data_IF_710513947881
#
_entry.id   IF_710513947881
#
_cell.length_a   1.000
_cell.length_b   1.000
_cell.length_c   1.000
_cell.angle_alpha   90.00
_cell.angle_beta   90.00
_cell.angle_gamma   90.00
#
_symmetry.space_group_name_H-M   'P 1'
#
loop_
_entity.id
_entity.type
_entity.pdbx_description
1 polymer ?
#
# COMPACT_ATOMS: atom_id res chain seq x y z
N UNK A 1 56.33 -17.41 16.58
CA UNK A 1 55.26 -17.68 17.48
C UNK A 1 54.27 -16.72 16.77
N UNK A 2 53.45 -17.53 14.87
CA UNK A 2 52.31 -16.91 14.66
C UNK A 2 50.94 -17.12 14.86
N UNK A 3 50.40 -15.57 15.04
CA UNK A 3 48.99 -15.20 15.62
C UNK A 3 48.18 -16.05 14.21
N UNK A 4 47.28 -17.28 14.30
CA UNK A 4 46.28 -17.83 14.21
C UNK A 4 45.10 -16.62 13.68
N UNK A 5 45.15 -16.88 12.52
CA UNK A 5 43.98 -15.62 12.27
C UNK A 5 42.33 -16.26 11.86
N UNK A 6 41.61 -16.44 13.16
CA UNK A 6 40.57 -16.83 12.74
C UNK A 6 39.60 -16.18 11.51
N UNK A 7 39.47 -16.72 10.74
CA UNK A 7 38.85 -16.76 9.53
C UNK A 7 37.02 -16.72 10.06
N UNK A 8 36.38 -15.52 10.49
CA UNK A 8 34.99 -15.23 10.56
C UNK A 8 34.31 -15.53 9.53
N UNK A 9 33.08 -16.30 9.32
CA UNK A 9 32.70 -16.23 8.28
C UNK A 9 31.94 -15.47 8.05
N UNK A 10 31.90 -14.31 6.41
CA UNK A 10 30.57 -13.23 6.43
C UNK A 10 29.75 -14.38 6.03
N UNK A 11 28.56 -14.20 6.86
CA UNK A 11 27.28 -13.90 6.07
C UNK A 11 26.72 -13.59 4.75
N UNK A 12 26.73 -14.60 4.16
CA UNK A 12 26.29 -14.02 2.91
C UNK A 12 24.60 -13.05 3.16
N UNK A 13 24.56 -12.05 2.73
CA UNK A 13 23.17 -11.11 3.02
C UNK A 13 22.26 -11.97 1.98
N UNK A 14 21.54 -13.08 1.55
CA UNK A 14 20.07 -13.38 1.04
C UNK A 14 19.41 -14.37 1.58
N UNK A 15 19.70 -15.48 1.70
CA UNK A 15 19.29 -16.90 2.68
C UNK A 15 18.21 -16.25 4.09
N UNK A 16 16.92 -16.17 3.31
CA UNK A 16 16.19 -16.12 4.52
C UNK A 16 16.25 -17.70 5.14
N UNK A 17 16.24 -18.01 5.86
CA UNK A 17 16.43 -19.27 6.69
C UNK A 17 14.88 -19.87 6.17
N UNK A 18 14.54 -21.56 5.95
CA UNK A 18 13.43 -21.77 5.87
C UNK A 18 12.74 -21.92 6.79
N UNK A 19 12.98 -21.00 8.28
CA UNK A 19 12.82 -21.21 9.70
C UNK A 19 11.94 -19.64 9.58
N UNK A 20 12.64 -19.02 8.97
CA UNK A 20 12.32 -17.37 9.27
C UNK A 20 10.88 -17.41 7.83
N UNK A 21 10.71 -17.53 7.25
CA UNK A 21 9.41 -17.93 5.95
C UNK A 21 8.21 -19.01 6.89
N UNK A 22 8.86 -19.60 7.01
CA UNK A 22 7.55 -20.49 8.58
C UNK A 22 6.81 -19.28 8.96
N UNK A 23 7.95 -18.88 9.89
CA UNK A 23 7.26 -17.75 11.13
C UNK A 23 6.62 -16.60 10.40
N UNK A 24 7.07 -16.15 9.12
CA UNK A 24 6.52 -15.10 8.64
C UNK A 24 4.81 -15.56 7.94
N UNK A 25 4.93 -16.53 7.23
CA UNK A 25 3.99 -17.48 6.82
C UNK A 25 3.00 -17.37 7.71
N UNK A 26 2.96 -18.22 9.32
CA UNK A 26 2.55 -17.95 10.57
C UNK A 26 1.98 -16.79 11.20
N UNK A 27 2.68 -15.75 11.19
CA UNK A 27 2.25 -14.35 11.46
C UNK A 27 1.49 -13.99 10.59
N UNK A 28 1.19 -14.20 9.18
CA UNK A 28 0.77 -13.06 8.11
C UNK A 28 -0.82 -14.48 8.41
N UNK A 29 -0.33 -15.39 8.90
CA UNK A 29 -1.96 -16.51 8.90
C UNK A 29 -2.82 -15.90 10.43
N UNK A 30 -1.91 -15.54 11.30
CA UNK A 30 -2.65 -15.24 12.59
C UNK A 30 -3.38 -13.87 12.36
N UNK A 31 -2.45 -13.03 11.26
CA UNK A 31 -3.15 -11.44 11.83
C UNK A 31 -4.18 -11.17 10.10
N UNK A 32 -4.27 -12.02 9.57
CA UNK A 32 -5.39 -12.54 8.59
C UNK A 32 -6.15 -13.10 9.62
N UNK A 33 -6.58 -13.78 10.24
CA UNK A 33 -7.07 -14.80 11.25
C UNK A 33 -8.01 -13.77 12.13
N UNK A 34 -7.30 -12.93 13.04
CA UNK A 34 -7.51 -12.18 13.85
C UNK A 34 -8.40 -10.94 12.88
N UNK A 35 -7.76 -10.66 11.84
CA UNK A 35 -8.36 -8.98 11.11
C UNK A 35 -9.54 -9.68 9.72
N UNK A 36 -10.18 -11.05 10.39
CA UNK A 36 -10.84 -11.79 8.72
C UNK A 36 -11.91 -10.85 8.66
N UNK A 37 -12.45 -10.52 9.61
CA UNK A 37 -13.97 -9.61 9.08
C UNK A 37 -13.54 -8.09 8.53
N UNK A 38 -12.29 -7.45 9.00
CA UNK A 38 -11.89 -6.61 8.15
C UNK A 38 -11.71 -6.31 6.35
N UNK A 39 -11.09 -8.10 6.05
CA UNK A 39 -10.35 -8.87 4.89
C UNK A 39 -11.60 -8.49 4.43
N UNK A 40 -12.75 -9.54 5.34
CA UNK A 40 -13.89 -9.44 4.37
C UNK A 40 -14.69 -8.68 4.06
N UNK A 41 -14.93 -7.56 5.19
CA UNK A 41 -15.98 -6.15 4.52
C UNK A 41 -14.61 -5.42 3.42
N UNK A 42 -13.84 -5.33 2.80
CA UNK A 42 -13.15 -4.94 2.02
C UNK A 42 -13.12 -5.67 1.05
N UNK A 43 -13.04 -7.09 0.49
CA UNK A 43 -13.12 -7.50 -0.53
C UNK A 43 -14.76 -7.74 -1.04
N UNK A 44 -15.81 -7.61 0.41
CA UNK A 44 -17.35 -7.50 0.17
C UNK A 44 -17.34 -5.98 -0.71
N UNK A 45 -16.58 -4.69 -0.54
CA UNK A 45 -16.72 -3.16 -0.34
C UNK A 45 -15.94 -3.57 -2.26
N UNK A 46 -15.23 -4.57 -2.26
CA UNK A 46 -14.39 -4.49 -4.14
C UNK A 46 -15.31 -4.89 -5.03
N UNK A 47 -16.62 -6.31 -4.26
CA UNK A 47 -17.05 -6.73 -5.27
C UNK A 47 -18.59 -6.09 -5.37
N UNK A 48 -18.85 -5.39 -4.56
CA UNK A 48 -20.04 -3.97 -4.54
C UNK A 48 -19.71 -3.35 -5.48
N UNK A 49 -18.26 -2.55 -5.25
CA UNK A 49 -17.88 -1.67 -6.69
C UNK A 49 -17.64 -2.43 -7.78
N UNK A 50 -17.42 -3.61 -8.04
CA UNK A 50 -17.48 -4.15 -9.48
C UNK A 50 -18.83 -4.24 -10.20
N UNK A 51 -19.84 -4.59 -9.21
CA UNK A 51 -21.12 -4.73 -9.27
C UNK A 51 -21.61 -3.86 -9.74
N UNK A 52 -21.35 -2.33 -9.08
CA UNK A 52 -21.71 -1.14 -9.03
C UNK A 52 -21.36 -0.62 -10.66
N UNK A 53 -20.07 -1.02 -10.98
CA UNK A 53 -19.24 0.02 -11.98
C UNK A 53 -20.05 -1.02 -13.54
N UNK A 54 -20.25 -2.33 -13.96
CA UNK A 54 -21.21 -2.49 -14.30
C UNK A 54 -22.73 -2.28 -14.63
N UNK A 55 -23.27 -1.55 -13.41
CA UNK A 55 -24.70 -1.15 -13.57
C UNK A 55 -24.96 0.07 -14.09
N UNK A 56 -23.79 1.03 -13.31
CA UNK A 56 -23.89 2.81 -13.53
C UNK A 56 -22.38 3.44 -14.07
N UNK A 57 -21.51 3.45 -13.10
CA UNK A 57 -20.40 4.29 -13.02
C UNK A 57 -19.38 4.14 -12.31
N UNK A 58 -18.34 4.53 -12.27
CA UNK A 58 -16.24 3.88 -11.47
C UNK A 58 -16.46 4.52 -10.28
N UNK A 59 -17.48 5.96 -9.91
CA UNK A 59 -17.41 7.08 -9.28
C UNK A 59 -16.88 6.63 -7.90
N UNK A 60 -17.71 4.99 -7.48
CA UNK A 60 -17.73 4.51 -5.71
C UNK A 60 -15.94 3.90 -5.68
N UNK A 61 -15.28 3.86 -6.74
CA UNK A 61 -13.49 3.66 -6.67
C UNK A 61 -12.88 4.58 -6.11
N UNK A 62 -13.22 5.78 -5.57
CA UNK A 62 -12.36 6.84 -4.94
C UNK A 62 -12.93 6.30 -3.23
N UNK A 63 -13.54 6.07 -2.83
CA UNK A 63 -14.61 5.65 -1.57
C UNK A 63 -13.69 4.47 -1.18
N UNK A 64 -13.57 4.00 -2.36
CA UNK A 64 -13.12 1.87 -1.76
C UNK A 64 -11.24 2.40 -1.88
N UNK A 65 -10.77 3.55 -2.30
CA UNK A 65 -9.12 3.67 -2.05
C UNK A 65 -8.68 4.96 -0.91
N UNK A 66 -10.10 5.50 -0.77
CA UNK A 66 -10.14 6.18 1.11
C UNK A 66 -10.00 5.45 2.04
N UNK A 67 -10.70 3.85 1.86
CA UNK A 67 -11.02 3.39 2.63
C UNK A 67 -9.45 2.15 2.85
N UNK A 68 -8.79 2.18 1.36
CA UNK A 68 -7.53 1.68 1.36
C UNK A 68 -6.61 2.57 2.36
N UNK A 69 -6.64 3.61 1.83
CA UNK A 69 -5.88 4.47 2.51
C UNK A 69 -6.23 4.54 4.55
N UNK A 70 -6.79 4.46 4.73
CA UNK A 70 -7.44 4.11 6.66
C UNK A 70 -6.99 2.98 6.65
N UNK A 71 -6.32 1.64 5.70
CA UNK A 71 -5.72 0.43 6.26
C UNK A 71 -4.97 0.46 7.15
N UNK A 72 -3.99 0.72 7.40
CA UNK A 72 -2.71 1.02 8.90
C UNK A 72 -3.70 1.76 10.02
N UNK A 73 -4.79 3.03 9.62
CA UNK A 73 -5.15 3.44 11.08
C UNK A 73 -5.79 1.84 11.61
N UNK A 74 -7.36 1.62 10.39
CA UNK A 74 -7.91 0.61 11.17
C UNK A 74 -7.49 -1.29 11.94
N UNK A 75 -6.15 -1.26 11.05
CA UNK A 75 -5.86 -2.68 11.75
C UNK A 75 -5.07 -2.15 13.29
N UNK A 76 -3.86 -0.86 13.24
CA UNK A 76 -3.19 -0.69 14.56
C UNK A 76 -4.64 -0.10 15.24
N UNK A 77 -5.90 0.41 15.03
CA UNK A 77 -6.96 0.15 16.20
C UNK A 77 -7.51 -0.97 16.70
N UNK A 78 -7.51 -1.90 15.69
CA UNK A 78 -7.88 -3.41 16.45
C UNK A 78 -7.27 -3.80 17.09
N UNK A 79 -6.03 -2.90 17.54
CA UNK A 79 -4.86 -3.88 18.62
C UNK A 79 -5.50 -3.71 20.00
N UNK A 80 -5.48 -4.72 21.11
CA UNK A 80 -6.10 -4.63 22.25
C UNK A 80 -5.31 -5.58 23.12
N UNK A 81 -5.13 -5.78 24.52
CA UNK A 81 -4.25 -6.37 25.25
C UNK A 81 -4.66 -7.68 25.23
N UNK A 82 -5.46 -8.09 24.96
CA UNK A 82 -6.00 -9.83 24.81
C UNK A 82 -5.69 -10.21 23.38
N UNK A 83 -5.18 -9.51 22.34
CA UNK A 83 -4.81 -10.05 21.00
C UNK A 83 -3.35 -9.88 20.93
N UNK A 84 -2.75 -8.87 21.77
CA UNK A 84 -1.41 -9.07 22.07
C UNK A 84 -0.72 -10.22 22.97
N UNK A 85 -1.80 -10.87 24.17
CA UNK A 85 -1.59 -12.04 25.17
C UNK A 85 -1.83 -13.26 24.26
N UNK A 86 -3.04 -13.29 22.91
CA UNK A 86 -3.07 -14.30 21.87
C UNK A 86 -2.10 -14.43 21.29
N UNK A 87 -0.97 -13.06 20.72
CA UNK A 87 0.13 -13.50 19.95
C UNK A 87 0.85 -13.84 20.65
N UNK A 88 1.29 -13.29 22.03
CA UNK A 88 2.14 -14.19 22.69
C UNK A 88 2.20 -15.32 23.28
N UNK A 89 0.93 -16.16 23.19
CA UNK A 89 0.72 -17.36 23.68
C UNK A 89 1.43 -18.20 22.74
N UNK A 90 0.95 -17.50 20.89
CA UNK A 90 1.30 -18.33 19.94
C UNK A 90 3.03 -18.41 19.55
N UNK A 91 3.80 -17.75 20.79
CA UNK A 91 5.42 -17.53 20.64
C UNK A 91 5.61 -16.09 19.35
N UNK A 92 5.07 -14.96 19.28
CA UNK A 92 5.31 -14.63 17.64
C UNK A 92 5.37 -13.63 18.66
N UNK A 93 7.12 -13.04 18.30
CA UNK A 93 7.29 -11.76 18.48
C UNK A 93 6.48 -10.74 18.09
N UNK A 94 6.74 -9.14 18.44
CA UNK A 94 6.47 -7.81 18.16
C UNK A 94 6.84 -7.41 16.70
N UNK A 95 7.76 -8.18 16.53
CA UNK A 95 8.70 -8.01 14.67
C UNK A 95 7.80 -8.89 13.60
N UNK A 96 7.08 -10.11 14.45
CA UNK A 96 6.83 -11.19 13.21
C UNK A 96 5.49 -10.41 13.30
N UNK A 97 4.88 -9.74 14.25
CA UNK A 97 3.29 -8.61 14.26
C UNK A 97 3.73 -7.79 12.99
N UNK A 98 4.49 -7.24 13.15
CA UNK A 98 4.81 -5.77 12.38
C UNK A 98 4.81 -6.09 10.88
N UNK A 99 5.62 -7.77 10.30
CA UNK A 99 5.62 -8.39 9.21
C UNK A 99 4.27 -8.96 8.59
N UNK A 100 3.85 -9.48 9.73
CA UNK A 100 2.31 -9.92 9.39
C UNK A 100 1.52 -9.03 8.95
N UNK A 101 1.69 -7.67 9.51
CA UNK A 101 0.43 -6.50 9.06
C UNK A 101 1.00 -5.93 8.20
N UNK A 102 2.01 -5.60 7.97
CA UNK A 102 2.58 -4.82 6.65
C UNK A 102 2.13 -5.76 5.44
N UNK A 103 2.13 -7.18 5.15
CA UNK A 103 1.63 -8.35 4.55
C UNK A 103 0.14 -8.14 4.07
N UNK A 104 -0.37 -8.07 5.36
CA UNK A 104 -2.07 -8.13 5.30
C UNK A 104 -2.38 -6.65 4.37
N UNK A 105 -1.78 -5.62 4.69
CA UNK A 105 -2.05 -3.81 4.24
C UNK A 105 -2.32 -4.52 2.81
N UNK A 106 -0.84 -4.39 2.32
CA UNK A 106 -0.27 -4.18 1.52
C UNK A 106 -1.01 -5.67 0.45
N UNK A 107 -1.81 -6.63 0.66
CA UNK A 107 -2.89 -7.28 0.17
C UNK A 107 -3.83 -6.51 0.30
N UNK A 108 -4.50 -6.07 1.32
CA UNK A 108 -5.54 -5.61 0.87
C UNK A 108 -5.92 -4.33 0.17
N UNK A 109 -4.22 -3.25 0.08
CA UNK A 109 -4.52 -2.24 -0.87
C UNK A 109 -4.22 -2.97 -2.32
N UNK A 110 -3.76 -3.75 -2.92
CA UNK A 110 -3.33 -4.48 -4.17
C UNK A 110 -4.46 -4.91 -4.15
N UNK A 111 -5.35 -5.43 -3.63
CA UNK A 111 -7.03 -6.34 -3.70
C UNK A 111 -7.70 -4.92 -4.34
N UNK A 112 -7.99 -3.51 -3.64
CA UNK A 112 -8.22 -2.32 -3.99
C UNK A 112 -7.59 -1.89 -4.95
N UNK A 113 -6.46 -1.86 -5.45
CA UNK A 113 -6.00 -1.12 -6.33
C UNK A 113 -6.71 -1.82 -7.98
N UNK A 114 -6.23 -3.44 -7.77
CA UNK A 114 -6.78 -4.25 -9.05
C UNK A 114 -8.62 -4.24 -9.42
N UNK A 115 -9.05 -4.05 -8.10
CA UNK A 115 -10.42 -3.56 -8.52
C UNK A 115 -11.05 -2.88 -9.16
N UNK A 116 -10.20 -1.69 -8.17
CA UNK A 116 -10.33 0.29 -9.57
C UNK A 116 -9.78 0.08 -10.76
N UNK A 117 -8.39 -1.10 -10.83
CA UNK A 117 -8.05 -1.37 -12.46
C UNK A 117 -9.69 -1.84 -13.24
N UNK A 118 -10.08 -2.88 -12.55
CA UNK A 118 -10.75 -3.59 -13.61
C UNK A 118 -12.39 -2.64 -13.52
N UNK A 119 -12.73 -1.67 -12.01
CA UNK A 119 -13.88 -1.19 -12.84
C UNK A 119 -13.83 0.09 -14.06
N UNK A 120 -12.29 0.66 -13.77
CA UNK A 120 -12.11 1.46 -14.92
C UNK A 120 -12.01 0.36 -16.38
N UNK A 121 -11.50 -0.75 -16.17
CA UNK A 121 -11.52 -1.55 -17.79
C UNK A 121 -12.80 -2.00 -18.14
N UNK A 122 -13.91 -2.14 -17.08
CA UNK A 122 -15.29 -2.82 -17.64
C UNK A 122 -15.78 -1.82 -18.27
N UNK A 123 -15.61 -0.11 -17.32
CA UNK A 123 -16.29 0.93 -18.03
C UNK A 123 -15.92 0.72 -19.32
N UNK A 124 -14.42 0.91 -19.79
CA UNK A 124 -14.28 1.06 -21.29
C UNK A 124 -15.17 0.12 -21.92
N UNK A 125 -15.01 -1.00 -21.86
CA UNK A 125 -16.04 -2.35 -22.13
C UNK A 125 -16.69 -2.24 -22.63
N UNK A 126 -17.86 -1.61 -21.31
CA UNK A 126 -19.22 -0.67 -21.76
C UNK A 126 -19.17 0.28 -22.61
N UNK A 127 -18.46 0.99 -23.13
CA UNK A 127 -18.52 2.37 -23.78
C UNK A 127 -18.67 3.24 -22.93
N UNK A 128 -18.61 3.23 -21.42
CA UNK A 128 -18.81 4.74 -21.02
C UNK A 128 -17.53 5.02 -20.95
N UNK A 129 -17.19 6.55 -20.68
CA UNK A 129 -16.02 7.54 -20.28
C UNK A 129 -15.78 7.62 -18.28
N UNK A 130 -14.09 6.78 -19.20
CA UNK A 130 -13.96 6.04 -17.73
C UNK A 130 -12.74 7.06 -17.17
N UNK A 131 -12.86 7.70 -16.03
CA UNK A 131 -12.00 8.10 -15.25
C UNK A 131 -10.65 7.02 -14.52
N UNK A 132 -9.79 7.36 -15.06
CA UNK A 132 -8.27 6.82 -15.15
C UNK A 132 -7.66 6.59 -13.60
N UNK A 133 -8.56 5.71 -12.72
CA UNK A 133 -7.70 5.47 -11.34
C UNK A 133 -8.75 6.41 -10.15
N UNK A 134 -8.43 5.91 -9.32
CA UNK A 134 -9.67 6.06 -7.74
C UNK A 134 -9.19 6.82 -6.83
N UNK A 135 -7.35 7.44 -7.23
CA UNK A 135 -6.56 7.94 -6.66
C UNK A 135 -7.84 9.14 -6.01
N UNK A 136 -7.39 10.45 -4.97
CA UNK A 136 -8.30 11.77 -4.89
C UNK A 136 -8.60 12.15 -6.29
N UNK A 137 -7.79 12.42 -6.98
CA UNK A 137 -7.76 12.72 -8.55
C UNK A 137 -8.52 11.52 -9.38
N UNK A 138 -8.59 11.71 -10.65
CA UNK A 138 -9.15 10.85 -11.50
C UNK A 138 -8.64 11.45 -12.69
N UNK A 139 -7.77 10.66 -13.84
CA UNK A 139 -7.27 11.22 -15.10
C UNK A 139 -8.43 10.98 -16.05
N UNK A 140 -8.72 11.94 -17.06
CA UNK A 140 -9.73 12.08 -18.03
C UNK A 140 -8.71 12.54 -19.31
N UNK A 141 -8.71 11.71 -20.65
CA UNK A 141 -8.01 11.73 -21.33
C UNK A 141 -8.83 11.73 -22.77
N UNK A 142 -8.75 12.06 -24.51
CA UNK A 142 -9.73 12.03 -25.28
C UNK A 142 -10.40 10.46 -25.41
N UNK A 143 -11.50 10.32 -25.68
CA UNK A 143 -11.91 8.56 -25.91
C UNK A 143 -11.91 7.81 -27.10
N UNK A 144 -11.08 8.68 -27.66
CA UNK A 144 -10.59 8.33 -29.14
C UNK A 144 -8.83 7.54 -29.04
N UNK A 145 -8.80 7.60 -27.84
CA UNK A 145 -6.86 7.86 -27.57
C UNK A 145 -7.02 6.07 -26.74
N UNK A 146 -5.68 5.36 -26.28
CA UNK A 146 -5.46 4.60 -25.37
C UNK A 146 -6.06 4.39 -24.18
N UNK A 147 -7.37 3.68 -23.88
CA UNK A 147 -7.79 3.52 -23.04
C UNK A 147 -7.61 3.20 -21.67
N UNK A 148 -6.60 1.87 -22.03
CA UNK A 148 -5.59 0.49 -21.26
C UNK A 148 -4.71 1.38 -20.28
N UNK A 149 -3.56 2.49 -20.92
CA UNK A 149 -2.52 3.65 -20.14
C UNK A 149 -3.41 4.56 -19.26
N UNK A 150 -4.46 5.10 -19.92
CA UNK A 150 -4.97 6.12 -18.79
C UNK A 150 -5.82 5.46 -17.57
N UNK A 151 -6.27 3.85 -17.29
CA UNK A 151 -6.25 3.01 -16.13
C UNK A 151 -4.77 2.94 -15.71
N UNK A 152 -3.63 2.39 -16.21
CA UNK A 152 -2.35 1.96 -16.01
C UNK A 152 -2.07 3.22 -15.21
N UNK A 153 -2.34 4.35 -15.69
CA UNK A 153 -1.64 5.11 -15.07
C UNK A 153 -2.61 5.92 -13.88
N UNK A 154 -3.68 5.44 -14.20
CA UNK A 154 -4.85 5.66 -12.95
C UNK A 154 -4.38 5.01 -11.68
N UNK A 155 -4.15 3.60 -11.67
CA UNK A 155 -4.02 2.41 -10.67
C UNK A 155 -2.37 2.94 -10.12
N UNK A 156 -1.52 2.82 -11.04
CA UNK A 156 0.16 3.31 -10.82
C UNK A 156 0.12 4.66 -9.77
N UNK A 157 -0.62 5.43 -10.30
CA UNK A 157 -0.52 7.14 -9.30
C UNK A 157 -1.65 6.72 -8.01
N UNK A 158 -2.55 5.38 -8.11
CA UNK A 158 -3.07 4.86 -6.77
C UNK A 158 -2.45 4.37 -5.94
N UNK A 159 -1.61 3.71 -6.52
CA UNK A 159 -0.72 2.92 -5.69
C UNK A 159 0.59 3.44 -5.17
N UNK A 160 0.94 4.61 -5.64
CA UNK A 160 2.25 5.36 -5.27
C UNK A 160 1.39 6.18 -4.26
N UNK A 161 0.56 6.75 -4.15
CA UNK A 161 -0.08 7.78 -3.25
C UNK A 161 -0.61 6.69 -1.62
N UNK A 162 -1.23 5.90 -2.04
CA UNK A 162 -1.24 4.85 -0.86
C UNK A 162 -0.26 4.42 -0.17
N UNK A 163 0.92 4.14 -1.17
CA UNK A 163 2.28 3.77 -0.43
C UNK A 163 3.01 4.86 0.21
N UNK A 164 2.62 6.26 -0.20
CA UNK A 164 3.32 7.18 0.44
C UNK A 164 2.57 7.67 1.73
N UNK A 165 1.35 7.17 1.55
CA UNK A 165 0.24 7.31 2.60
C UNK A 165 0.52 6.16 4.17
N UNK A 166 0.85 5.14 4.00
CA UNK A 166 1.40 3.88 4.72
C UNK A 166 2.90 4.44 5.12
N UNK A 167 3.39 5.24 4.73
CA UNK A 167 4.60 5.23 5.21
C UNK A 167 4.80 6.62 6.00
N UNK A 168 4.01 7.07 5.79
CA UNK A 168 3.34 8.69 6.60
C UNK A 168 3.45 8.05 8.11
N UNK A 169 1.83 7.31 7.98
CA UNK A 169 1.50 6.89 9.20
C UNK A 169 1.80 5.42 9.54
N UNK A 170 2.18 4.49 9.08
CA UNK A 170 2.65 2.81 9.10
C UNK A 170 3.25 2.72 10.13
N UNK A 171 3.86 3.29 10.55
CA UNK A 171 5.12 3.65 12.09
C UNK A 171 4.50 3.96 13.10
N UNK A 172 3.63 4.97 13.13
CA UNK A 172 2.44 5.47 14.45
C UNK A 172 1.12 4.26 14.68
N UNK A 173 0.74 3.27 13.55
CA UNK A 173 0.25 2.30 13.44
C UNK A 173 0.93 1.17 14.20
N UNK A 174 1.61 0.96 13.77
CA UNK A 174 2.70 0.04 14.07
C UNK A 174 3.18 -0.41 15.36
N UNK A 175 3.54 0.74 15.90
CA UNK A 175 3.95 1.07 17.28
C UNK A 175 3.35 1.25 18.51
N UNK A 176 2.34 1.67 18.14
CA UNK A 176 1.23 2.15 19.11
C UNK A 176 -0.48 2.27 18.20
N UNK A 177 -1.11 1.29 19.63
CA UNK A 177 -2.78 2.08 19.33
C UNK A 177 -3.17 3.45 18.96
N UNK A 178 -3.47 3.87 17.44
CA UNK A 178 -3.11 5.20 16.81
C UNK A 178 -4.66 5.91 17.53
N UNK A 179 -4.66 6.98 17.50
CA UNK A 179 -5.67 8.25 18.29
C UNK A 179 -6.49 8.31 16.56
N UNK A 180 -7.49 8.85 17.38
CA UNK A 180 -8.43 9.72 16.28
C UNK A 180 -7.64 10.21 15.12
N UNK A 181 -6.81 11.15 15.76
CA UNK A 181 -6.02 12.04 14.92
C UNK A 181 -4.99 11.42 13.82
N UNK A 182 -4.45 10.29 13.93
CA UNK A 182 -4.15 9.57 13.14
C UNK A 182 -4.81 8.91 12.11
N UNK A 183 -5.98 8.57 11.87
CA UNK A 183 -7.00 8.57 11.04
C UNK A 183 -7.28 10.19 10.07
N UNK A 184 -7.25 10.99 10.62
CA UNK A 184 -7.21 12.32 10.09
C UNK A 184 -5.99 12.49 9.83
N UNK A 185 -4.89 12.50 9.40
CA UNK A 185 -3.42 12.16 9.47
C UNK A 185 -3.61 11.23 8.03
N UNK A 186 -3.95 10.26 8.15
CA UNK A 186 -3.59 9.36 6.81
C UNK A 186 -4.52 9.87 6.08
N UNK A 187 -5.90 10.69 6.19
CA UNK A 187 -6.91 11.00 5.00
C UNK A 187 -5.81 12.53 4.54
N UNK A 188 -5.50 13.25 5.54
CA UNK A 188 -4.63 14.67 5.09
C UNK A 188 -3.61 14.08 4.07
N UNK A 189 -2.63 13.18 4.29
CA UNK A 189 -1.32 12.46 3.41
C UNK A 189 -1.97 12.30 2.52
N UNK A 190 -3.10 10.99 2.03
CA UNK A 190 -3.41 10.85 0.97
C UNK A 190 -4.29 11.79 0.08
N UNK A 191 -4.95 12.52 0.32
CA UNK A 191 -5.04 14.28 -0.01
C UNK A 191 -3.69 15.33 -0.78
N UNK A 192 -2.30 15.27 0.13
CA UNK A 192 -1.66 15.77 0.11
C UNK A 192 -0.74 15.11 -1.09
N UNK A 193 -0.35 13.78 -1.06
CA UNK A 193 0.31 13.24 -1.49
C UNK A 193 -0.05 12.93 -3.25
N UNK A 194 -1.68 12.68 -2.90
CA UNK A 194 -2.69 13.16 -4.56
C UNK A 194 -2.02 14.55 -5.11
N UNK A 195 -2.03 15.91 -4.49
CA UNK A 195 -1.80 17.09 -4.76
C UNK A 195 -0.27 17.01 -5.17
N UNK A 196 0.65 16.57 -4.34
CA UNK A 196 2.00 16.88 -4.83
C UNK A 196 2.47 15.97 -6.20
N UNK A 197 1.43 14.88 -6.57
CA UNK A 197 2.03 13.98 -7.48
C UNK A 197 1.02 14.17 -8.91
N UNK A 198 0.01 15.32 -8.75
CA UNK A 198 -0.86 15.89 -9.94
C UNK A 198 -0.18 16.66 -10.18
N UNK A 199 0.72 17.98 -9.30
CA UNK A 199 1.21 19.10 -9.86
C UNK A 199 1.96 18.94 -10.95
N UNK A 200 3.13 17.66 -10.87
CA UNK A 200 3.74 18.09 -12.08
C UNK A 200 3.32 17.21 -13.41
N UNK A 201 2.21 16.85 -13.11
CA UNK A 201 1.45 16.50 -14.52
C UNK A 201 0.48 17.40 -15.02
N UNK A 202 -0.02 18.21 -14.37
CA UNK A 202 -0.30 19.43 -14.38
C UNK A 202 0.04 20.46 -15.40
N UNK A 203 0.86 20.35 -14.83
CA UNK A 203 1.98 21.63 -15.02
C UNK A 203 3.07 21.06 -16.76
N UNK A 204 3.00 19.63 -17.08
CA UNK A 204 3.02 19.23 -18.15
C UNK A 204 2.44 19.42 -19.38
N UNK A 205 1.24 19.38 -19.09
CA UNK A 205 -0.18 19.93 -19.55
C UNK A 205 -0.29 21.28 -20.01
N UNK A 206 -0.18 22.09 -19.40
CA UNK A 206 -0.44 23.59 -18.87
C UNK A 206 0.98 24.26 -19.87
N UNK A 207 2.53 23.85 -19.00
CA UNK A 207 3.14 24.43 -20.05
C UNK A 207 3.82 23.67 -21.51
N UNK A 208 4.20 22.67 -21.52
CA UNK A 208 4.19 21.89 -22.82
C UNK A 208 3.15 21.82 -24.13
N UNK A 209 2.10 22.03 -23.30
CA UNK A 209 0.49 21.91 -24.20
C UNK A 209 0.60 20.45 -24.85
N UNK A 210 1.12 19.56 -24.40
CA UNK A 210 1.15 18.01 -24.60
C UNK A 210 0.14 17.38 -23.75
N UNK A 211 -1.15 17.08 -24.22
CA UNK A 211 -1.54 15.68 -23.31
C UNK A 211 -0.61 14.48 -23.06
N UNK A 212 -0.67 14.28 -22.00
CA UNK A 212 0.18 12.77 -21.27
C UNK A 212 -0.63 11.89 -21.74
N UNK A 213 -1.71 11.84 -22.07
CA UNK A 213 -2.54 10.34 -22.27
C UNK A 213 -3.12 10.80 -23.83
N UNK A 214 -2.61 11.14 -24.61
CA UNK A 214 -2.80 11.63 -26.23
C UNK A 214 -2.05 9.77 -26.78
N UNK A 215 -1.59 9.08 -26.02
CA UNK A 215 -1.27 8.25 -26.35
C UNK A 215 0.15 7.63 -27.09
N UNK A 216 0.87 8.62 -27.27
CA UNK A 216 2.13 8.93 -27.79
C UNK A 216 3.18 8.62 -26.79
N UNK A 217 4.86 9.47 -27.44
CA UNK A 217 5.75 9.36 -26.00
C UNK A 217 5.37 9.57 -24.59
N UNK A 218 4.30 10.67 -24.19
CA UNK A 218 4.56 10.38 -23.13
C UNK A 218 3.83 9.76 -22.56
N UNK A 219 2.82 9.52 -22.69
CA UNK A 219 1.81 8.42 -21.65
C UNK A 219 3.07 7.28 -21.21
N UNK A 220 3.63 6.59 -21.95
CA UNK A 220 4.89 5.02 -21.35
C UNK A 220 5.51 5.93 -20.47
N UNK A 221 5.86 7.39 -20.79
CA UNK A 221 7.56 7.67 -20.20
C UNK A 221 6.65 8.48 -18.40
N UNK A 222 5.37 8.66 -18.96
CA UNK A 222 4.82 9.00 -17.37
C UNK A 222 4.23 7.73 -16.87
N UNK A 223 4.05 6.34 -17.65
CA UNK A 223 3.63 5.36 -16.92
C UNK A 223 5.11 4.71 -16.06
N UNK A 224 6.23 4.93 -16.78
CA UNK A 224 7.20 4.09 -15.95
C UNK A 224 8.09 5.20 -15.16
N UNK A 225 7.93 6.53 -15.29
CA UNK A 225 7.89 7.49 -13.78
C UNK A 225 7.18 6.32 -12.75
N UNK A 226 6.02 6.84 -12.78
CA UNK A 226 5.10 6.05 -12.10
C UNK A 226 5.56 4.62 -11.44
N UNK A 227 5.81 3.88 -11.96
CA UNK A 227 6.43 2.15 -11.99
C UNK A 227 7.64 2.90 -11.04
N UNK A 228 8.70 3.52 -11.23
CA UNK A 228 9.91 3.76 -10.66
C UNK A 228 9.25 4.41 -9.60
N UNK A 229 8.14 5.55 -9.33
CA UNK A 229 8.20 5.62 -7.96
C UNK A 229 7.52 4.91 -6.90
N UNK A 230 6.80 4.05 -7.80
CA UNK A 230 5.98 3.22 -7.08
C UNK A 230 7.04 2.16 -6.23
N UNK A 231 8.26 1.64 -7.13
CA UNK A 231 9.20 0.25 -6.66
C UNK A 231 10.04 0.80 -5.83
N UNK A 232 10.39 2.55 -5.75
CA UNK A 232 11.49 3.10 -4.94
C UNK A 232 10.25 3.57 -3.74
N UNK A 233 9.56 3.48 -3.61
CA UNK A 233 8.31 3.60 -2.63
C UNK A 233 8.10 2.15 -1.98
N UNK A 234 8.43 1.30 -2.43
CA UNK A 234 8.43 -0.70 -2.04
C UNK A 234 9.31 -0.34 -1.59
N UNK A 235 10.73 -0.03 -2.26
CA UNK A 235 11.73 -0.36 -1.11
C UNK A 235 12.26 0.75 0.03
N UNK A 236 11.46 1.76 0.18
CA UNK A 236 11.27 2.83 1.11
C UNK A 236 10.65 2.02 2.31
N UNK A 237 9.52 1.33 1.65
CA UNK A 237 8.43 0.87 2.88
C UNK A 237 9.21 -0.43 3.47
N UNK A 238 10.07 -0.99 2.79
CA UNK A 238 10.95 -2.16 3.02
C UNK A 238 12.09 -1.57 3.99
N UNK A 239 12.62 -0.98 3.96
CA UNK A 239 13.38 -0.41 5.10
C UNK A 239 13.26 0.41 6.31
N UNK A 240 11.63 1.19 5.87
CA UNK A 240 11.25 1.43 6.96
C UNK A 240 10.97 0.55 8.15
N UNK A 241 10.28 -0.56 7.47
CA UNK A 241 9.81 -2.06 8.34
C UNK A 241 10.85 -2.53 9.10
N UNK A 242 12.04 -2.23 8.38
CA UNK A 242 13.13 -3.04 9.01
C UNK A 242 13.55 -1.50 10.41
N UNK A 243 13.50 -0.99 9.71
CA UNK A 243 13.77 0.25 11.35
C UNK A 243 12.54 0.14 12.38
N UNK A 244 11.28 -0.27 12.09
CA UNK A 244 10.05 -0.10 12.96
C UNK A 244 10.20 -1.46 13.79
N UNK A 245 11.09 -2.79 12.93
CA UNK A 245 11.46 -3.92 13.89
C UNK A 245 12.64 -3.68 14.90
N UNK A 246 13.41 -3.08 14.33
CA UNK A 246 14.51 -3.10 15.35
C UNK A 246 14.58 -1.98 16.71
N UNK A 247 13.59 -0.60 16.37
CA UNK A 247 13.16 -0.02 17.27
C UNK A 247 12.47 -0.44 18.45
N UNK A 248 11.48 -1.65 18.05
CA UNK A 248 10.98 -2.23 18.95
C UNK A 248 11.67 -3.63 19.83
N UNK A 249 12.90 -3.96 19.08
CA UNK A 249 13.58 -5.01 19.68
C UNK A 249 14.70 -3.99 20.50
N UNK A 250 14.81 -2.40 20.58
CA UNK A 250 15.69 -1.83 21.83
C UNK A 250 14.92 -1.70 22.78
N UNK A 251 13.94 -1.23 22.32
CA UNK A 251 12.60 -0.79 23.65
C UNK A 251 12.82 -2.04 24.46
N UNK A 252 12.56 -3.12 24.10
CA UNK A 252 12.10 -4.55 24.84
C UNK A 252 13.39 -4.42 26.04
N UNK A 253 14.93 -4.33 25.27
CA UNK A 253 16.11 -4.38 26.73
C UNK A 253 16.36 -3.34 27.51
N UNK A 254 15.60 -2.46 27.08
CA UNK A 254 15.17 -1.05 28.55
C UNK A 254 14.64 -1.59 29.45
N UNK A 255 13.68 -2.10 29.28
CA UNK A 255 12.78 -2.69 29.84
C UNK A 255 13.27 -3.61 31.48
N UNK A 256 14.14 -4.35 31.17
CA UNK A 256 14.72 -5.36 31.53
C UNK A 256 16.04 -5.12 32.26
N UNK A 257 16.62 -3.95 31.98
CA UNK A 257 17.41 -3.40 33.21
C UNK A 257 17.40 -2.56 34.20
#
# INVERSE_FOLDING_TARGET
>A
MTPTRTHHPTASPTEVSPAEERRVGLAVRTELRLNAGRVATTLIACAAVLLWASISTDRFAGVLTLWAALAWYRYGRADTIERDELRASLGLSRADRVRGRVVVVLAEQAAVILTVAASAAVSVLLGRETAGGAAPFSFSGDPSGSQLWIVLAGTLFSTVVLLATGMAVGGDCTRRRPGRSVAVLSVLTYFVAGVLLSIPLLLMMIVLNVDPWDGTLGTPVTAAVLVVAALLLLLGLRARTRRWIRELDSTSRAVTR
#
